data_IF_661565427860
#
_entry.id   IF_661565427860
#
_cell.length_a   1.000
_cell.length_b   1.000
_cell.length_c   1.000
_cell.angle_alpha   90.00
_cell.angle_beta   90.00
_cell.angle_gamma   90.00
#
_symmetry.space_group_name_H-M   'P 1'
#
loop_
_entity.id
_entity.type
_entity.pdbx_description
1 polymer ?
#
# COMPACT_ATOMS: atom_id res chain seq x y z
N UNK A 1 26.24 -3.07 82.77
CA UNK A 1 27.80 -3.41 83.11
C UNK A 1 27.93 -4.17 81.76
N UNK A 2 28.34 -3.98 80.49
CA UNK A 2 28.28 -2.42 80.47
C UNK A 2 27.62 -1.68 78.88
N UNK A 3 28.14 -1.08 78.39
CA UNK A 3 27.43 0.48 79.03
C UNK A 3 27.96 1.08 77.68
N UNK A 4 27.33 2.96 77.60
CA UNK A 4 26.45 3.62 78.30
C UNK A 4 25.86 4.66 77.46
N UNK A 5 25.80 5.96 77.47
CA UNK A 5 25.12 7.18 76.88
C UNK A 5 25.98 8.38 76.34
N UNK A 6 25.53 9.09 75.25
CA UNK A 6 25.17 10.75 75.16
C UNK A 6 26.21 11.52 75.81
N UNK A 7 25.64 12.96 75.40
CA UNK A 7 25.22 13.33 74.31
C UNK A 7 25.93 14.87 74.12
N UNK A 8 25.46 15.63 73.14
CA UNK A 8 26.01 17.00 73.09
C UNK A 8 25.93 17.79 71.92
N UNK A 9 25.26 19.32 71.44
CA UNK A 9 24.75 20.25 71.03
C UNK A 9 25.16 21.36 70.40
N UNK A 10 25.23 21.92 69.20
CA UNK A 10 25.42 23.12 68.60
C UNK A 10 26.20 24.38 68.89
N UNK A 11 26.14 25.22 67.86
CA UNK A 11 26.58 27.07 67.91
C UNK A 11 27.79 27.17 66.73
N UNK A 12 27.61 27.65 65.98
CA UNK A 12 28.70 29.67 65.97
C UNK A 12 30.09 29.04 65.40
N UNK A 13 30.74 29.94 64.57
CA UNK A 13 30.42 31.55 63.59
C UNK A 13 31.37 31.52 62.36
N UNK A 14 30.74 32.09 61.50
CA UNK A 14 31.33 33.63 60.93
C UNK A 14 32.23 32.52 59.57
N UNK A 15 33.20 33.09 58.53
CA UNK A 15 33.52 34.63 58.54
C UNK A 15 33.15 35.20 56.91
N UNK A 16 32.92 36.10 56.50
CA UNK A 16 32.63 36.79 55.36
C UNK A 16 33.92 37.30 54.73
N UNK A 17 34.74 37.53 53.98
CA UNK A 17 35.87 39.09 53.26
C UNK A 17 36.05 37.98 51.68
N UNK A 18 35.82 38.35 50.26
CA UNK A 18 36.27 39.60 49.86
C UNK A 18 37.64 39.36 49.61
N UNK A 19 37.91 39.85 47.84
CA UNK A 19 38.71 40.06 47.47
C UNK A 19 38.75 39.85 46.12
N UNK A 20 39.16 40.87 45.03
CA UNK A 20 39.15 41.28 43.49
C UNK A 20 40.20 40.53 42.92
N UNK A 21 39.77 40.35 41.66
CA UNK A 21 40.97 40.51 40.70
C UNK A 21 40.51 40.15 39.34
N UNK A 22 40.13 41.15 37.85
CA UNK A 22 39.44 40.70 36.44
C UNK A 22 40.60 39.99 36.04
N UNK A 23 40.20 39.11 34.77
CA UNK A 23 40.83 39.00 33.17
C UNK A 23 39.85 38.98 32.36
N UNK A 24 39.95 39.02 31.58
CA UNK A 24 39.49 39.28 30.12
C UNK A 24 39.45 38.72 28.78
N UNK A 25 38.29 37.86 27.97
CA UNK A 25 37.78 37.41 27.02
C UNK A 25 38.54 36.25 26.95
N UNK A 26 37.28 35.67 26.05
CA UNK A 26 37.46 34.79 24.62
C UNK A 26 36.35 34.57 24.16
N UNK A 27 36.03 34.67 23.27
CA UNK A 27 34.56 33.90 22.45
C UNK A 27 34.73 32.81 22.19
N UNK A 28 33.28 31.73 21.94
CA UNK A 28 32.83 30.60 21.80
C UNK A 28 33.10 30.54 20.48
N UNK A 29 33.81 29.33 19.25
CA UNK A 29 33.47 29.10 18.13
C UNK A 29 33.28 27.98 18.50
N UNK A 30 31.89 26.96 17.85
CA UNK A 30 31.43 25.81 17.93
C UNK A 30 32.60 24.89 17.29
N UNK A 31 32.97 24.06 17.80
CA UNK A 31 33.72 22.78 17.01
C UNK A 31 33.31 21.90 15.91
N UNK A 32 34.14 22.03 15.23
CA UNK A 32 34.02 20.89 14.10
C UNK A 32 34.76 19.65 14.11
N UNK A 33 33.68 18.79 14.73
CA UNK A 33 34.42 17.73 15.54
C UNK A 33 33.76 16.58 15.58
N UNK A 34 32.45 16.44 14.60
CA UNK A 34 31.36 15.29 14.74
C UNK A 34 30.92 14.92 13.25
N UNK A 35 31.92 15.06 12.26
CA UNK A 35 31.54 15.08 10.70
C UNK A 35 32.98 13.83 10.14
N UNK A 36 32.81 12.61 10.76
CA UNK A 36 33.82 11.67 10.34
C UNK A 36 33.93 9.88 10.70
N UNK A 37 32.81 9.59 11.75
CA UNK A 37 32.62 8.34 12.07
C UNK A 37 32.05 7.45 11.19
N UNK A 38 30.59 8.10 10.15
CA UNK A 38 29.71 6.94 9.89
C UNK A 38 30.45 6.09 8.74
N UNK A 39 31.47 6.14 8.01
CA UNK A 39 32.05 5.78 7.01
C UNK A 39 32.55 4.34 7.33
N UNK A 40 32.70 3.60 8.74
CA UNK A 40 33.54 2.84 8.87
C UNK A 40 33.00 1.64 9.33
N UNK A 41 31.71 1.04 9.20
CA UNK A 41 30.58 0.11 9.76
C UNK A 41 29.40 -0.50 8.69
N UNK A 42 30.28 -0.84 7.08
CA UNK A 42 29.28 -1.33 6.56
C UNK A 42 30.52 -2.52 5.82
N UNK A 43 31.61 -3.05 6.74
CA UNK A 43 32.47 -3.47 5.81
C UNK A 43 33.02 -4.97 6.49
N UNK A 44 32.06 -4.95 6.97
CA UNK A 44 31.97 -6.46 8.03
C UNK A 44 30.51 -7.05 8.13
N UNK A 45 30.17 -8.03 6.96
CA UNK A 45 29.30 -9.74 6.91
C UNK A 45 29.16 -9.54 5.33
N UNK A 46 30.33 -9.89 4.94
CA UNK A 46 30.79 -10.42 3.46
C UNK A 46 31.86 -11.81 3.33
N UNK A 47 30.66 -12.67 3.65
CA UNK A 47 31.79 -13.91 3.94
C UNK A 47 30.63 -15.12 3.77
N UNK A 48 30.90 -15.94 2.73
CA UNK A 48 30.47 -17.04 2.45
C UNK A 48 28.82 -17.22 2.44
N UNK A 49 27.68 -17.17 1.30
CA UNK A 49 28.21 -18.59 0.20
C UNK A 49 27.23 -18.63 -1.35
N UNK A 50 27.85 -18.38 -1.86
CA UNK A 50 27.53 -19.08 -3.59
C UNK A 50 28.50 -19.09 -4.25
N UNK A 51 28.80 -20.38 -5.66
CA UNK A 51 27.47 -20.35 -6.25
C UNK A 51 27.51 -22.32 -6.67
N UNK A 52 26.10 -22.44 -7.29
CA UNK A 52 26.06 -23.98 -8.08
C UNK A 52 25.62 -23.39 -9.39
N UNK A 53 26.33 -23.41 -10.85
CA UNK A 53 26.35 -23.09 -11.48
C UNK A 53 26.86 -24.23 -12.34
N UNK A 54 26.07 -25.17 -13.37
CA UNK A 54 26.98 -26.07 -14.41
C UNK A 54 26.39 -27.26 -14.33
N UNK A 55 26.23 -28.06 -15.78
CA UNK A 55 26.18 -27.66 -17.26
C UNK A 55 25.66 -28.69 -17.58
N UNK A 56 25.40 -28.29 -19.32
CA UNK A 56 25.25 -29.05 -20.52
C UNK A 56 24.77 -30.68 -20.33
N UNK A 57 23.96 -30.67 -21.51
CA UNK A 57 23.64 -31.89 -22.25
C UNK A 57 22.24 -32.43 -23.02
N UNK A 58 22.38 -32.04 -24.13
CA UNK A 58 21.15 -31.53 -24.93
C UNK A 58 19.99 -32.90 -25.36
N UNK A 59 19.20 -32.66 -25.68
CA UNK A 59 18.85 -33.64 -27.09
C UNK A 59 17.26 -32.76 -27.73
N UNK A 60 16.98 -32.54 -28.71
CA UNK A 60 16.36 -32.03 -29.24
C UNK A 60 14.85 -33.28 -29.72
N UNK A 61 13.81 -32.87 -29.53
CA UNK A 61 12.58 -34.24 -30.52
C UNK A 61 11.75 -32.98 -30.71
N UNK A 62 11.06 -32.98 -32.21
CA UNK A 62 10.19 -32.45 -32.37
C UNK A 62 8.80 -33.54 -32.31
N UNK A 63 7.40 -33.22 -33.21
CA UNK A 63 6.52 -33.89 -32.41
C UNK A 63 5.85 -33.22 -31.65
N UNK A 64 4.78 -32.88 -31.12
CA UNK A 64 3.51 -33.21 -32.44
C UNK A 64 2.48 -31.52 -32.39
N UNK A 65 2.06 -31.50 -33.34
CA UNK A 65 1.29 -30.59 -33.46
C UNK A 65 -0.21 -31.36 -33.95
N UNK A 66 -1.28 -30.77 -33.11
CA UNK A 66 -2.57 -31.61 -32.65
C UNK A 66 -3.47 -30.65 -31.61
N UNK A 67 -4.76 -30.28 -31.91
CA UNK A 67 -5.55 -30.07 -31.56
C UNK A 67 -6.25 -29.15 -30.19
N UNK A 68 -6.06 -27.64 -30.29
CA UNK A 68 -6.74 -27.09 -29.29
C UNK A 68 -8.03 -27.06 -30.24
N UNK A 69 -9.22 -27.54 -29.49
CA UNK A 69 -10.35 -27.94 -29.93
C UNK A 69 -11.18 -26.49 -29.58
N UNK A 70 -11.86 -25.44 -30.20
CA UNK A 70 -12.92 -24.16 -29.53
C UNK A 70 -13.40 -24.68 -28.84
N UNK A 71 -13.22 -24.31 -27.46
CA UNK A 71 -14.45 -23.62 -26.41
C UNK A 71 -14.81 -22.76 -26.66
N UNK A 72 -16.12 -22.59 -27.78
CA UNK A 72 -16.87 -21.70 -27.51
C UNK A 72 -17.43 -21.24 -26.03
N UNK A 73 -17.32 -20.32 -25.47
CA UNK A 73 -17.67 -19.73 -24.15
C UNK A 73 -19.01 -19.00 -24.17
N UNK A 74 -19.98 -19.75 -23.57
CA UNK A 74 -21.39 -18.97 -24.59
C UNK A 74 -21.61 -17.46 -23.57
N UNK A 75 -22.49 -16.58 -24.92
CA UNK A 75 -22.35 -14.91 -24.54
C UNK A 75 -23.26 -15.01 -23.21
N UNK A 76 -22.26 -13.81 -22.39
CA UNK A 76 -23.56 -14.01 -20.99
C UNK A 76 -24.67 -13.20 -20.93
N UNK A 77 -25.40 -13.37 -19.81
CA UNK A 77 -27.39 -13.75 -20.30
C UNK A 77 -27.15 -11.66 -20.37
N UNK A 78 -28.10 -11.46 -20.76
CA UNK A 78 -28.56 -9.86 -20.98
C UNK A 78 -28.94 -9.34 -19.45
N UNK A 79 -28.40 -7.99 -19.33
CA UNK A 79 -29.03 -7.55 -17.82
C UNK A 79 -30.70 -7.29 -17.74
N UNK A 80 -31.08 -7.46 -16.51
CA UNK A 80 -32.77 -6.72 -16.42
C UNK A 80 -32.69 -5.16 -17.11
N UNK A 81 -33.54 -5.07 -17.85
CA UNK A 81 -34.17 -4.35 -18.09
C UNK A 81 -34.53 -3.24 -16.90
N UNK A 82 -34.56 -2.06 -16.61
CA UNK A 82 -34.58 -0.79 -16.01
C UNK A 82 -36.52 -0.51 -16.00
N UNK A 83 -36.84 -0.88 -14.75
CA UNK A 83 -38.61 -0.11 -14.88
C UNK A 83 -38.72 1.16 -14.61
N UNK A 84 -39.25 1.73 -15.82
CA UNK A 84 -40.06 3.40 -15.97
C UNK A 84 -41.48 2.78 -15.51
N UNK A 85 -41.58 3.39 -14.11
CA UNK A 85 -42.96 3.56 -13.42
C UNK A 85 -42.94 4.95 -13.05
N UNK A 86 -43.19 5.56 -14.39
CA UNK A 86 -44.16 6.95 -14.19
C UNK A 86 -45.50 7.26 -13.51
N UNK A 87 -45.49 7.35 -12.53
CA UNK A 87 -47.01 7.98 -12.24
C UNK A 87 -46.70 9.22 -10.76
N UNK A 88 -46.69 10.47 -11.68
CA UNK A 88 -47.41 11.51 -10.81
C UNK A 88 -48.62 11.56 -11.03
N UNK A 89 -49.69 11.84 -10.03
CA UNK A 89 -50.69 12.82 -9.98
C UNK A 89 -51.31 13.75 -8.71
N UNK A 90 -51.39 14.76 -8.63
CA UNK A 90 -51.41 15.18 -7.40
C UNK A 90 -53.01 14.87 -7.22
N UNK A 91 -53.25 15.32 -5.78
CA UNK A 91 -54.14 16.03 -5.56
C UNK A 91 -54.66 16.68 -4.23
N UNK A 92 -55.24 17.34 -3.77
CA UNK A 92 -55.15 18.48 -3.10
C UNK A 92 -56.31 19.13 -2.32
N UNK A 93 -56.17 19.70 -1.28
CA UNK A 93 -57.76 20.60 -0.40
C UNK A 93 -58.67 19.29 0.74
N UNK A 94 -58.88 19.63 2.04
CA UNK A 94 -58.94 20.93 2.57
C UNK A 94 -59.62 20.37 3.54
N UNK A 95 -59.76 21.64 5.06
CA UNK A 95 -60.42 21.38 6.48
C UNK A 95 -59.77 20.57 7.28
N UNK A 96 -59.60 20.90 8.84
CA UNK A 96 -60.39 21.91 9.46
C UNK A 96 -60.69 21.21 10.65
N UNK A 97 -60.58 21.86 12.06
CA UNK A 97 -59.59 23.02 12.67
C UNK A 97 -59.80 23.05 14.30
N UNK A 98 -58.98 23.73 14.78
CA UNK A 98 -59.07 24.86 16.02
C UNK A 98 -59.14 23.86 17.50
N UNK A 99 -58.56 23.68 18.35
CA UNK A 99 -58.56 24.50 19.75
C UNK A 99 -57.32 24.07 20.46
N UNK A 100 -56.75 24.96 21.27
CA UNK A 100 -55.69 25.74 22.27
C UNK A 100 -56.07 24.65 23.31
N UNK A 101 -54.66 24.38 24.03
CA UNK A 101 -54.59 25.32 25.25
C UNK A 101 -53.07 25.61 25.33
N UNK A 102 -52.63 26.68 25.93
CA UNK A 102 -51.41 26.81 26.99
C UNK A 102 -51.04 26.20 28.01
N UNK A 103 -49.54 25.81 28.71
CA UNK A 103 -49.38 26.38 29.62
C UNK A 103 -47.60 26.90 29.32
N UNK A 104 -46.86 27.05 30.88
CA UNK A 104 -45.78 27.84 30.19
C UNK A 104 -44.74 27.68 31.23
N UNK A 105 -44.10 27.22 31.94
CA UNK A 105 -42.75 26.94 32.91
C UNK A 105 -41.74 25.75 31.67
N UNK A 106 -40.19 26.23 32.00
CA UNK A 106 -39.98 27.64 32.82
C UNK A 106 -37.99 27.21 32.44
N UNK A 107 -37.54 28.72 32.30
CA UNK A 107 -35.88 29.13 32.00
C UNK A 107 -34.98 28.05 32.84
N UNK A 108 -34.04 27.29 31.84
CA UNK A 108 -32.38 27.43 32.57
C UNK A 108 -31.41 27.24 31.24
N UNK A 109 -30.70 28.43 30.89
CA UNK A 109 -29.67 28.40 30.23
C UNK A 109 -28.41 27.70 31.00
N UNK A 110 -27.35 26.94 30.76
CA UNK A 110 -26.06 27.57 31.32
C UNK A 110 -25.22 27.85 29.99
N UNK A 111 -24.52 28.90 30.35
CA UNK A 111 -23.62 29.54 28.93
C UNK A 111 -22.07 28.61 28.87
N UNK A 112 -21.70 29.40 28.00
CA UNK A 112 -20.68 28.43 27.18
C UNK A 112 -19.02 27.96 28.33
N UNK A 113 -18.21 26.78 27.69
CA UNK A 113 -16.79 26.87 28.40
C UNK A 113 -16.76 25.38 28.55
N UNK A 114 -15.35 25.51 27.41
CA UNK A 114 -14.31 23.91 27.90
C UNK A 114 -14.61 22.72 27.53
N UNK A 115 -14.69 22.32 26.20
CA UNK A 115 -13.90 21.16 26.36
C UNK A 115 -14.14 20.80 24.62
N UNK A 116 -13.37 21.83 24.19
CA UNK A 116 -12.87 21.85 22.33
C UNK A 116 -11.21 21.40 22.62
N UNK A 117 -10.76 20.35 22.59
CA UNK A 117 -9.41 19.90 22.17
C UNK A 117 -8.77 18.70 22.10
N UNK A 118 -10.21 17.40 22.28
CA UNK A 118 -9.35 16.02 22.49
C UNK A 118 -10.73 15.54 21.44
N UNK A 119 -11.04 16.17 20.41
CA UNK A 119 -11.45 15.67 19.01
C UNK A 119 -11.17 15.38 17.94
N UNK A 120 -9.30 16.09 18.18
CA UNK A 120 -9.08 16.21 16.80
C UNK A 120 -7.43 15.73 16.84
N UNK A 121 -7.60 14.30 16.96
CA UNK A 121 -6.64 12.72 16.22
C UNK A 121 -7.12 11.85 15.97
N UNK A 122 -8.60 12.01 15.03
CA UNK A 122 -8.63 10.33 14.10
C UNK A 122 -9.09 11.07 12.51
N UNK A 123 -9.19 12.23 12.43
CA UNK A 123 -8.99 12.12 11.27
C UNK A 123 -8.09 12.14 9.86
N UNK A 124 -7.62 10.69 9.68
CA UNK A 124 -6.81 10.57 8.79
C UNK A 124 -7.09 11.27 7.34
N UNK A 125 -5.90 11.70 6.22
CA UNK A 125 -6.38 12.29 5.02
C UNK A 125 -7.15 11.25 4.31
N UNK A 126 -8.31 11.93 2.91
CA UNK A 126 -8.84 10.90 1.75
C UNK A 126 -7.71 9.87 1.61
N UNK A 127 -6.27 10.14 1.29
CA UNK A 127 -5.70 9.04 0.70
C UNK A 127 -5.54 7.98 1.79
N UNK A 128 -5.61 8.00 3.01
CA UNK A 128 -5.19 6.80 4.41
C UNK A 128 -6.18 6.63 4.46
N UNK A 129 -8.15 7.16 4.08
CA UNK A 129 -8.72 5.92 4.42
C UNK A 129 -9.20 5.26 2.57
N UNK A 130 -8.92 5.51 1.70
CA UNK A 130 -8.64 5.02 0.54
C UNK A 130 -8.07 3.40 0.63
N UNK A 131 -7.08 3.32 1.54
CA UNK A 131 -6.04 2.29 1.15
C UNK A 131 -6.93 0.94 2.62
N UNK A 132 -8.00 0.97 3.18
CA UNK A 132 -8.62 0.22 3.66
C UNK A 132 -10.00 -0.32 3.75
N UNK A 133 -10.33 -1.59 3.53
CA UNK A 133 -11.61 -1.98 3.49
C UNK A 133 -12.46 -1.20 4.36
N UNK A 134 -13.68 -0.90 4.64
CA UNK A 134 -14.62 -0.26 5.44
C UNK A 134 -14.58 -1.70 6.76
N UNK A 135 -14.52 -1.51 7.74
CA UNK A 135 -14.80 -2.29 8.90
C UNK A 135 -16.17 -3.18 9.36
N UNK A 136 -17.17 -2.45 8.68
CA UNK A 136 -18.52 -3.16 8.57
C UNK A 136 -18.87 -4.36 8.07
N UNK A 137 -18.46 -5.68 8.55
CA UNK A 137 -18.49 -6.28 8.60
C UNK A 137 -19.72 -7.00 8.58
N UNK A 138 -20.68 -6.14 9.31
CA UNK A 138 -22.12 -6.73 9.17
C UNK A 138 -23.06 -6.24 7.42
N UNK A 139 -22.70 -5.23 6.59
CA UNK A 139 -22.28 -5.54 5.14
C UNK A 139 -21.89 -6.60 4.18
N UNK A 140 -20.78 -7.37 4.99
CA UNK A 140 -19.76 -8.20 4.44
C UNK A 140 -21.20 -9.63 4.61
N UNK A 141 -21.46 -10.13 3.16
CA UNK A 141 -22.00 -11.24 2.68
C UNK A 141 -21.00 -12.29 2.03
N UNK A 142 -20.67 -13.32 2.73
CA UNK A 142 -20.18 -14.70 2.00
C UNK A 142 -21.04 -15.02 0.79
N UNK A 143 -20.28 -15.04 -0.32
CA UNK A 143 -21.43 -15.91 -1.52
C UNK A 143 -20.92 -16.79 -2.06
N UNK A 144 -19.59 -17.04 -1.69
CA UNK A 144 -18.91 -17.89 -2.56
C UNK A 144 -17.68 -18.80 -1.59
N UNK A 145 -17.42 -20.36 -1.38
CA UNK A 145 -16.02 -20.44 -0.72
C UNK A 145 -15.89 -21.40 -1.66
N UNK A 146 -14.47 -22.22 -1.33
CA UNK A 146 -13.69 -23.26 -2.01
C UNK A 146 -13.02 -23.37 -3.06
N UNK A 147 -13.79 -24.04 -4.19
CA UNK A 147 -12.96 -24.03 -5.28
C UNK A 147 -13.85 -22.79 -6.32
N UNK A 148 -15.14 -23.17 -5.86
CA UNK A 148 -16.03 -21.91 -6.90
C UNK A 148 -15.71 -20.61 -6.42
N UNK A 149 -15.30 -20.46 -5.14
CA UNK A 149 -14.37 -19.15 -5.37
C UNK A 149 -13.07 -18.52 -5.72
N UNK A 150 -12.09 -19.44 -6.10
CA UNK A 150 -11.23 -19.92 -6.82
C UNK A 150 -11.53 -19.75 -8.24
N UNK A 151 -12.37 -20.35 -8.76
CA UNK A 151 -12.63 -20.05 -10.47
C UNK A 151 -12.58 -18.79 -10.90
N UNK A 152 -13.81 -18.27 -9.72
CA UNK A 152 -14.88 -16.83 -9.93
C UNK A 152 -13.70 -15.88 -9.69
N UNK A 153 -12.70 -16.07 -8.67
CA UNK A 153 -11.77 -14.89 -8.72
C UNK A 153 -10.62 -15.08 -10.15
N UNK A 154 -10.39 -16.10 -10.32
CA UNK A 154 -9.36 -16.27 -12.03
C UNK A 154 -10.32 -15.79 -12.58
N UNK A 155 -11.88 -16.11 -13.05
CA UNK A 155 -12.24 -15.27 -14.40
C UNK A 155 -12.41 -13.60 -14.06
N UNK A 156 -12.77 -13.32 -13.12
CA UNK A 156 -13.05 -11.90 -12.84
C UNK A 156 -11.21 -11.22 -13.09
N UNK A 157 -10.18 -11.95 -12.39
CA UNK A 157 -8.93 -11.35 -13.21
C UNK A 157 -8.79 -11.63 -14.45
N UNK A 158 -9.10 -12.68 -15.13
CA UNK A 158 -9.08 -12.62 -16.46
C UNK A 158 -9.90 -11.59 -17.56
N UNK A 159 -11.29 -11.28 -17.08
CA UNK A 159 -11.84 -10.12 -17.52
C UNK A 159 -11.16 -8.92 -17.05
N UNK A 160 -10.75 -8.20 -15.99
CA UNK A 160 -10.26 -7.48 -15.95
C UNK A 160 -8.40 -7.23 -16.35
N UNK A 161 -7.72 -7.96 -16.77
CA UNK A 161 -6.49 -7.83 -17.58
C UNK A 161 -7.11 -7.18 -19.23
N UNK A 162 -7.78 -8.20 -19.65
CA UNK A 162 -8.59 -7.67 -20.89
C UNK A 162 -8.79 -6.93 -20.80
N UNK A 163 -9.48 -5.59 -20.28
CA UNK A 163 -9.62 -4.61 -20.46
C UNK A 163 -8.87 -3.47 -19.97
N UNK A 164 -7.54 -4.20 -19.03
CA UNK A 164 -6.29 -3.21 -18.77
C UNK A 164 -5.79 -3.09 -20.36
N UNK A 165 -5.39 -4.26 -20.41
CA UNK A 165 -4.81 -4.16 -22.30
C UNK A 165 -5.62 -3.53 -22.85
N UNK A 166 -6.70 -2.85 -22.64
CA UNK A 166 -7.49 -2.18 -23.76
C UNK A 166 -7.12 -0.82 -23.48
N UNK A 167 -6.49 -0.06 -22.33
CA UNK A 167 -5.53 0.87 -21.73
C UNK A 167 -4.30 1.27 -22.51
N UNK A 168 -4.37 1.83 -23.32
CA UNK A 168 -2.82 2.29 -23.78
C UNK A 168 -1.95 3.34 -22.60
N UNK A 169 -2.60 3.62 -21.99
CA UNK A 169 -2.22 4.46 -20.81
C UNK A 169 -3.09 5.24 -19.70
N UNK A 170 -2.64 5.60 -18.15
CA UNK A 170 -3.72 6.15 -17.25
C UNK A 170 -2.79 6.63 -16.46
N UNK A 171 -3.62 7.03 -15.82
CA UNK A 171 -2.84 7.93 -14.25
C UNK A 171 -3.49 7.13 -13.05
N UNK A 172 -3.08 6.99 -11.90
CA UNK A 172 -3.72 6.62 -10.79
C UNK A 172 -2.78 7.24 -9.50
N UNK A 173 -3.47 7.26 -8.35
CA UNK A 173 -2.86 7.49 -7.00
C UNK A 173 -2.58 5.75 -6.67
N UNK A 174 -1.55 5.70 -6.44
CA UNK A 174 -1.05 3.99 -5.82
C UNK A 174 -0.41 4.38 -4.50
N UNK A 175 -0.58 3.49 -3.29
CA UNK A 175 -0.20 3.40 -1.73
C UNK A 175 0.28 1.97 -2.04
N UNK A 176 1.60 2.52 -0.76
CA UNK A 176 2.38 0.82 -0.79
C UNK A 176 2.67 1.10 0.57
N UNK A 177 2.90 -0.23 0.70
CA UNK A 177 3.84 -0.60 2.21
C UNK A 177 3.97 -1.99 2.14
N UNK A 178 5.05 -2.44 2.21
CA UNK A 178 6.05 -3.26 2.32
C UNK A 178 6.57 -3.92 3.94
N UNK A 179 6.97 -5.06 3.78
CA UNK A 179 8.26 -6.00 4.17
C UNK A 179 9.56 -5.76 3.98
N UNK A 180 10.66 -5.04 3.85
CA UNK A 180 11.58 -4.81 3.11
C UNK A 180 13.08 -5.42 4.52
N UNK A 181 14.32 -6.41 4.13
CA UNK A 181 15.27 -6.53 4.95
C UNK A 181 14.22 -6.79 6.33
N UNK A 182 12.93 -7.78 6.42
CA UNK A 182 12.31 -8.28 7.93
C UNK A 182 11.62 -7.34 8.32
N UNK A 183 11.91 -5.78 8.04
CA UNK A 183 10.70 -4.61 8.51
C UNK A 183 10.03 -3.77 7.83
N UNK A 184 8.88 -3.57 8.09
CA UNK A 184 7.61 -3.42 7.57
C UNK A 184 7.72 -1.43 7.05
N UNK A 185 7.55 -1.05 5.95
CA UNK A 185 8.03 0.55 5.80
C UNK A 185 7.07 1.26 6.32
N UNK A 186 7.08 1.99 6.52
CA UNK A 186 5.73 3.43 6.34
C UNK A 186 5.07 3.02 5.25
N UNK A 187 3.91 3.17 5.19
CA UNK A 187 2.98 3.74 4.20
C UNK A 187 3.19 4.76 3.32
N UNK A 188 3.12 4.44 1.79
CA UNK A 188 3.77 5.55 0.95
C UNK A 188 2.70 5.63 -0.15
N UNK A 189 2.43 6.95 -0.41
CA UNK A 189 1.61 7.45 -1.48
C UNK A 189 2.07 8.18 -2.42
N UNK A 190 1.91 7.77 -3.50
CA UNK A 190 2.49 7.90 -4.55
C UNK A 190 1.71 7.90 -5.83
N UNK A 191 1.66 9.26 -6.95
CA UNK A 191 1.32 9.60 -7.97
C UNK A 191 1.60 8.70 -9.18
N UNK A 192 1.07 7.70 -9.55
CA UNK A 192 1.81 7.38 -11.07
C UNK A 192 1.04 7.49 -12.26
N UNK A 193 1.75 7.02 -13.45
CA UNK A 193 0.97 7.41 -14.30
C UNK A 193 2.60 5.95 -15.08
N UNK A 194 1.20 5.47 -16.04
CA UNK A 194 1.60 4.24 -16.55
C UNK A 194 0.97 4.14 -18.01
N UNK A 195 2.24 3.79 -19.10
CA UNK A 195 1.51 3.21 -20.37
C UNK A 195 1.93 1.99 -20.80
N UNK A 196 1.21 1.14 -21.40
CA UNK A 196 1.28 -0.16 -21.30
C UNK A 196 2.32 -0.53 -22.98
N UNK A 197 1.98 -0.09 -23.60
CA UNK A 197 2.80 -0.23 -25.04
C UNK A 197 3.60 1.08 -25.51
N UNK A 198 4.89 1.13 -25.56
CA UNK A 198 6.07 0.71 -25.01
C UNK A 198 5.65 0.68 -23.35
N UNK A 199 6.07 0.24 -22.88
CA UNK A 199 5.82 -0.28 -21.14
C UNK A 199 6.64 1.17 -20.51
N UNK A 200 6.16 2.13 -20.17
CA UNK A 200 6.62 2.83 -19.47
C UNK A 200 5.83 3.33 -18.40
N UNK A 201 6.55 3.71 -16.83
CA UNK A 201 5.57 4.22 -15.77
C UNK A 201 7.00 5.29 -15.11
N UNK A 202 5.80 6.24 -14.69
CA UNK A 202 6.38 7.65 -13.79
C UNK A 202 5.73 7.63 -12.61
N UNK A 203 6.46 7.62 -11.49
CA UNK A 203 5.99 7.78 -10.32
C UNK A 203 6.57 8.89 -9.46
N UNK A 204 5.47 9.62 -8.41
CA UNK A 204 5.98 10.70 -7.38
C UNK A 204 5.73 10.11 -6.01
N UNK A 205 6.68 10.19 -5.37
CA UNK A 205 6.29 10.11 -3.70
C UNK A 205 5.52 11.48 -3.10
N UNK A 206 4.57 11.55 -3.02
CA UNK A 206 3.67 12.67 -2.18
C UNK A 206 3.77 12.30 -0.80
N UNK A 207 3.65 11.43 0.21
CA UNK A 207 3.72 11.15 1.58
C UNK A 207 4.54 9.71 1.29
N UNK A 208 5.52 9.35 2.62
CA UNK A 208 5.96 8.29 2.76
C UNK A 208 7.22 8.37 2.03
N UNK A 209 8.12 7.34 2.65
CA UNK A 209 9.24 7.49 1.58
C UNK A 209 10.16 8.39 1.88
N UNK A 210 11.20 8.86 0.35
CA UNK A 210 11.74 10.01 -0.03
C UNK A 210 10.46 11.30 -0.97
N UNK A 211 9.80 11.74 0.04
CA UNK A 211 8.76 13.02 -0.45
C UNK A 211 8.95 13.49 -1.70
N UNK A 212 8.97 13.57 -2.62
CA UNK A 212 8.92 13.75 -3.90
C UNK A 212 9.91 13.59 -5.04
N UNK A 213 10.37 12.45 -4.57
CA UNK A 213 11.20 11.45 -5.12
C UNK A 213 10.48 11.14 -6.36
N UNK A 214 10.89 11.23 -7.75
CA UNK A 214 10.23 10.87 -8.88
C UNK A 214 11.07 9.60 -9.50
N UNK A 215 10.41 8.62 -10.38
CA UNK A 215 11.30 7.71 -10.77
C UNK A 215 10.28 7.49 -12.07
N UNK A 216 11.33 7.32 -12.98
CA UNK A 216 10.57 7.22 -14.81
C UNK A 216 11.41 5.72 -15.09
N UNK A 217 10.67 4.92 -15.77
CA UNK A 217 10.69 3.62 -16.39
C UNK A 217 10.70 4.08 -17.54
N UNK A 218 11.26 3.33 -18.75
CA UNK A 218 10.68 3.62 -19.72
C UNK A 218 11.48 2.71 -20.98
N UNK A 219 10.73 1.25 -21.71
CA UNK A 219 11.76 0.26 -21.76
C UNK A 219 11.72 -0.09 -23.33
N UNK A 220 11.85 1.54 -24.03
CA UNK A 220 12.29 1.91 -25.35
C UNK A 220 12.93 3.06 -25.12
N UNK A 221 13.71 3.03 -23.85
CA UNK A 221 14.49 4.35 -23.92
C UNK A 221 15.94 4.00 -22.74
N UNK A 222 16.43 4.83 -22.49
CA UNK A 222 16.92 4.85 -21.26
C UNK A 222 18.32 3.97 -20.89
N UNK A 223 18.34 2.95 -22.17
CA UNK A 223 19.22 2.19 -21.96
C UNK A 223 18.74 0.58 -20.98
N UNK A 224 17.26 0.47 -20.57
CA UNK A 224 17.08 -0.53 -19.74
C UNK A 224 17.10 -0.13 -18.50
N UNK A 225 17.64 1.44 -18.02
CA UNK A 225 17.91 1.86 -16.95
C UNK A 225 16.84 2.68 -16.30
N UNK A 226 15.93 2.26 -15.18
CA UNK A 226 15.10 3.50 -14.64
C UNK A 226 16.10 4.73 -13.85
N UNK A 227 15.79 6.15 -14.29
CA UNK A 227 15.95 7.03 -14.50
C UNK A 227 15.15 7.69 -12.73
N UNK A 228 16.12 8.53 -11.09
CA UNK A 228 15.84 8.28 -10.43
C UNK A 228 16.06 9.93 -9.53
N UNK A 229 15.07 10.42 -9.48
CA UNK A 229 15.55 12.12 -8.83
C UNK A 229 14.96 11.78 -7.45
N UNK A 230 15.59 12.22 -6.14
CA UNK A 230 15.33 12.10 -5.19
C UNK A 230 14.67 13.61 -4.80
N UNK A 231 14.00 13.03 -3.25
CA UNK A 231 13.27 14.38 -2.67
C UNK A 231 13.63 15.46 -2.52
N UNK A 232 13.10 16.62 -1.72
CA UNK A 232 13.44 17.68 -1.09
C UNK A 232 14.91 18.24 -1.40
N UNK A 233 15.28 18.47 -0.78
CA UNK A 233 16.63 19.35 -1.04
C UNK A 233 17.41 18.92 -1.49
N UNK A 234 17.66 17.39 -1.18
CA UNK A 234 18.59 16.77 -2.20
C UNK A 234 18.37 16.28 -3.66
N UNK A 235 17.35 16.66 -4.28
CA UNK A 235 16.66 16.15 -5.17
C UNK A 235 16.89 17.91 -5.84
N UNK A 236 17.20 18.90 -5.48
CA UNK A 236 17.60 20.19 -6.01
C UNK A 236 19.06 20.16 -6.32
N UNK A 237 19.97 19.68 -5.99
CA UNK A 237 21.43 19.96 -5.54
C UNK A 237 22.24 18.32 -6.21
N UNK A 238 21.14 16.98 -5.94
CA UNK A 238 21.87 16.10 -6.68
C UNK A 238 21.39 15.74 -7.86
N UNK A 239 22.37 15.22 -9.01
CA UNK A 239 22.05 15.13 -10.19
C UNK A 239 21.06 13.22 -10.69
N UNK A 240 19.71 13.41 -11.49
CA UNK A 240 19.38 12.47 -11.66
C UNK A 240 20.61 11.14 -12.00
N UNK A 241 19.91 9.79 -11.12
CA UNK A 241 20.70 8.84 -11.02
C UNK A 241 20.05 7.77 -12.10
N UNK A 242 20.77 7.00 -12.71
CA UNK A 242 20.44 5.72 -13.50
C UNK A 242 20.59 4.33 -12.90
N UNK A 243 19.70 4.04 -12.35
CA UNK A 243 19.26 2.82 -11.70
C UNK A 243 19.23 1.64 -12.68
N UNK A 244 20.00 -0.02 -12.30
CA UNK A 244 19.21 -0.90 -12.82
C UNK A 244 17.52 -1.53 -12.32
N UNK A 245 16.76 -1.48 -13.29
CA UNK A 245 15.41 -1.75 -12.38
C UNK A 245 15.92 -3.74 -11.23
N UNK A 246 16.69 -4.02 -11.68
CA UNK A 246 16.99 -5.43 -11.34
C UNK A 246 18.26 -5.44 -10.06
N UNK A 247 18.95 -4.61 -9.99
CA UNK A 247 20.33 -4.08 -9.21
C UNK A 247 19.73 -3.86 -7.60
N UNK A 248 20.64 -4.10 -6.89
CA UNK A 248 20.20 -4.19 -5.63
C UNK A 248 20.13 -3.02 -4.77
N UNK A 249 20.24 -1.80 -5.18
CA UNK A 249 19.56 -0.81 -4.80
C UNK A 249 18.54 -0.15 -5.25
N UNK A 250 18.24 -0.79 -6.25
CA UNK A 250 16.86 -0.71 -6.86
C UNK A 250 15.73 -2.06 -5.72
N UNK A 251 16.32 -2.93 -5.48
CA UNK A 251 15.43 -4.03 -4.63
C UNK A 251 15.57 -4.08 -3.35
N UNK A 252 16.24 -3.04 -2.70
CA UNK A 252 16.49 -3.61 -1.67
C UNK A 252 15.43 -2.21 -0.79
N UNK A 253 14.57 -1.13 -2.14
CA UNK A 253 13.69 -0.28 -1.63
C UNK A 253 12.24 -0.78 -2.59
N UNK A 254 11.97 -1.86 -3.57
CA UNK A 254 11.09 -2.21 -3.54
C UNK A 254 10.69 -3.79 -3.55
N UNK A 255 9.75 -4.75 -3.21
CA UNK A 255 9.56 -6.38 -2.99
C UNK A 255 9.51 -6.78 -4.60
N UNK A 256 9.06 -5.70 -5.91
CA UNK A 256 9.35 -5.72 -7.58
C UNK A 256 9.52 -5.01 -7.96
N UNK A 257 10.47 -5.22 -9.14
CA UNK A 257 11.16 -4.24 -9.79
C UNK A 257 9.98 -3.02 -10.72
N UNK A 258 10.62 -2.15 -10.80
CA UNK A 258 9.28 -1.15 -11.38
C UNK A 258 8.97 -1.78 -12.65
N UNK A 259 9.36 -2.45 -13.83
CA UNK A 259 9.80 -3.46 -14.71
C UNK A 259 8.07 -4.08 -14.40
N UNK A 260 7.71 -4.72 -13.16
CA UNK A 260 6.15 -5.25 -12.91
C UNK A 260 5.73 -4.02 -11.83
N UNK A 261 5.45 -2.74 -12.44
CA UNK A 261 4.33 -2.03 -11.75
C UNK A 261 3.53 -1.61 -12.48
N UNK A 262 2.25 -1.40 -11.82
CA UNK A 262 0.72 -1.35 -12.76
C UNK A 262 -0.29 -1.96 -12.47
N UNK A 263 -1.67 -2.15 -12.88
CA UNK A 263 -2.78 -2.83 -12.46
C UNK A 263 -2.51 -4.03 -13.27
N UNK A 264 -1.97 -3.88 -14.71
CA UNK A 264 -1.78 -5.02 -15.19
C UNK A 264 -1.24 -6.17 -14.80
N UNK A 265 0.28 -5.57 -14.67
CA UNK A 265 1.12 -6.51 -13.64
C UNK A 265 0.64 -7.26 -12.62
N UNK A 266 -0.13 -6.44 -11.76
CA UNK A 266 -0.73 -7.04 -10.46
C UNK A 266 -1.90 -8.00 -10.94
N UNK A 267 -2.76 -7.49 -11.88
CA UNK A 267 -3.75 -8.77 -12.35
C UNK A 267 -3.30 -10.22 -12.47
N UNK A 268 -2.00 -10.15 -13.62
CA UNK A 268 -1.70 -11.07 -14.04
C UNK A 268 -1.09 -12.30 -13.32
N UNK A 269 -0.48 -11.18 -12.48
CA UNK A 269 0.53 -12.10 -11.28
C UNK A 269 -0.46 -13.08 -10.26
N UNK A 270 -1.38 -12.10 -10.35
CA UNK A 270 -2.50 -12.71 -9.32
C UNK A 270 -3.30 -14.02 -10.00
N UNK A 271 -3.78 -13.79 -11.36
CA UNK A 271 -4.11 -14.68 -11.78
C UNK A 271 -3.06 -15.85 -12.18
N UNK A 272 -2.11 -15.89 -12.49
CA UNK A 272 -0.73 -16.97 -12.07
C UNK A 272 -0.94 -17.58 -11.05
N UNK A 273 -1.17 -16.93 -9.82
CA UNK A 273 -0.93 -17.61 -8.60
C UNK A 273 -2.71 -18.90 -8.50
N UNK A 274 -3.59 -17.68 -8.63
CA UNK A 274 -4.77 -18.31 -8.98
C UNK A 274 -5.11 -19.77 -9.75
N UNK A 275 -4.12 -19.61 -10.93
CA UNK A 275 -4.07 -20.79 -12.44
C UNK A 275 -3.40 -21.73 -11.22
N UNK A 276 -2.69 -21.91 -11.10
CA UNK A 276 -1.41 -22.64 -10.29
C UNK A 276 -2.50 -23.07 -9.28
N UNK A 277 -2.94 -22.40 -8.25
CA UNK A 277 -3.95 -22.71 -6.91
C UNK A 277 -4.94 -24.02 -6.89
N UNK A 278 -5.58 -23.82 -8.64
CA UNK A 278 -6.74 -24.32 -8.57
C UNK A 278 -6.31 -26.06 -9.73
N UNK A 279 -4.99 -26.18 -9.41
CA UNK A 279 -4.86 -27.63 -9.77
C UNK A 279 -4.01 -28.25 -8.38
N UNK A 280 -4.30 -28.01 -7.63
CA UNK A 280 -4.08 -28.22 -6.16
C UNK A 280 -5.33 -29.22 -5.70
N UNK A 281 -5.15 -30.18 -5.21
CA UNK A 281 -6.46 -30.99 -4.56
C UNK A 281 -6.90 -30.28 -3.18
N UNK A 282 -6.01 -29.93 -2.44
CA UNK A 282 -6.35 -29.33 -1.03
C UNK A 282 -5.78 -28.28 -0.82
N UNK A 283 -5.70 -27.60 0.38
CA UNK A 283 -4.72 -27.21 1.17
C UNK A 283 -4.85 -25.39 0.83
N UNK A 284 -5.69 -24.97 -0.31
CA UNK A 284 -6.33 -23.95 -0.38
C UNK A 284 -7.49 -23.82 -0.14
N UNK A 285 -7.77 -22.54 0.38
CA UNK A 285 -9.16 -22.59 0.98
C UNK A 285 -9.40 -20.82 0.36
N UNK A 286 -10.27 -20.46 -0.61
CA UNK A 286 -10.96 -19.27 -1.09
C UNK A 286 -12.40 -18.82 -0.84
N UNK A 287 -12.52 -17.96 -0.02
CA UNK A 287 -13.68 -17.28 -0.08
C UNK A 287 -14.09 -15.77 -0.50
N UNK A 288 -15.02 -15.86 -1.07
CA UNK A 288 -15.88 -14.37 -1.69
C UNK A 288 -17.01 -13.96 -1.16
N UNK A 289 -16.46 -12.57 -0.77
CA UNK A 289 -17.36 -11.70 0.01
C UNK A 289 -18.01 -10.86 -1.45
N UNK A 290 -19.21 -10.31 -0.92
CA UNK A 290 -19.63 -9.21 -1.41
C UNK A 290 -20.41 -8.00 -0.21
N UNK A 291 -20.66 -6.81 -0.57
CA UNK A 291 -21.13 -5.36 0.45
C UNK A 291 -19.19 -4.91 0.61
N UNK A 292 -18.28 -5.37 -0.01
CA UNK A 292 -17.45 -4.67 0.37
C UNK A 292 -16.92 -3.38 -0.29
N UNK A 293 -16.53 -2.66 0.40
CA UNK A 293 -16.02 -1.49 0.09
C UNK A 293 -14.69 -0.99 0.19
N UNK A 294 -13.74 -0.57 -0.67
CA UNK A 294 -12.68 0.39 0.01
C UNK A 294 -12.64 1.93 -0.41
N UNK A 295 -12.58 2.36 0.69
CA UNK A 295 -13.22 3.71 0.57
C UNK A 295 -14.50 3.79 -0.24
N UNK A 296 -14.62 4.65 -1.60
CA UNK A 296 -15.47 5.02 -2.05
C UNK A 296 -15.95 3.61 -3.14
N UNK A 297 -15.16 2.77 -3.20
CA UNK A 297 -15.51 1.97 -4.69
C UNK A 297 -16.27 0.80 -3.66
N UNK A 298 -17.23 0.35 -4.39
CA UNK A 298 -17.98 -0.56 -4.18
C UNK A 298 -17.12 -1.89 -4.09
N UNK A 299 -16.60 -2.96 -4.04
CA UNK A 299 -15.93 -3.99 -4.48
C UNK A 299 -16.02 -5.31 -3.54
N UNK A 300 -15.67 -6.69 -4.78
CA UNK A 300 -15.98 -8.13 -4.37
C UNK A 300 -14.60 -8.18 -3.74
N UNK A 301 -14.49 -8.50 -2.33
CA UNK A 301 -13.37 -9.35 -1.20
C UNK A 301 -13.07 -10.51 -1.55
N UNK A 302 -12.10 -11.11 -1.86
CA UNK A 302 -11.56 -12.52 -1.68
C UNK A 302 -10.44 -12.37 -0.76
N UNK A 303 -10.62 -13.63 -0.28
CA UNK A 303 -9.55 -13.89 1.05
C UNK A 303 -9.29 -15.18 0.67
N UNK A 304 -7.61 -15.63 0.16
CA UNK A 304 -7.85 -16.84 0.12
C UNK A 304 -6.07 -17.20 1.21
N UNK A 305 -6.78 -18.47 2.17
CA UNK A 305 -5.85 -19.24 2.83
C UNK A 305 -5.24 -20.21 2.54
N UNK A 306 -4.12 -20.44 2.29
CA UNK A 306 -2.87 -21.42 2.49
C UNK A 306 -2.76 -22.59 4.39
N UNK A 307 -3.03 -23.90 4.20
CA UNK A 307 -2.46 -24.53 5.58
C UNK A 307 -1.19 -24.71 5.22
N UNK A 308 -0.54 -24.82 4.32
CA UNK A 308 1.16 -25.21 4.41
C UNK A 308 1.91 -24.44 3.26
N UNK A 309 2.78 -24.55 3.35
CA UNK A 309 3.86 -23.17 2.80
C UNK A 309 4.12 -23.73 0.93
N UNK A 310 4.15 -25.29 1.14
CA UNK A 310 4.75 -26.46 0.14
C UNK A 310 3.24 -26.54 -0.83
N UNK A 311 2.08 -26.12 -0.76
CA UNK A 311 0.83 -26.04 -1.22
C UNK A 311 0.81 -25.59 -3.02
N UNK A 312 1.46 -24.34 -3.28
CA UNK A 312 1.59 -23.89 -4.58
C UNK A 312 2.60 -22.65 -4.26
N UNK A 313 3.05 -22.11 -5.65
CA UNK A 313 3.62 -21.25 -6.08
C UNK A 313 4.00 -19.74 -4.59
N UNK A 314 2.46 -19.71 -4.63
CA UNK A 314 1.89 -18.66 -3.63
C UNK A 314 2.23 -18.39 -2.24
N UNK A 315 1.78 -20.12 -2.27
CA UNK A 315 1.82 -19.91 -0.42
C UNK A 315 3.45 -20.50 -0.58
N UNK A 316 4.50 -20.54 -0.46
CA UNK A 316 5.88 -20.65 -0.13
C UNK A 316 5.92 -18.98 -0.22
N UNK A 317 5.34 -18.22 0.05
CA UNK A 317 5.61 -17.16 0.36
C UNK A 317 4.37 -16.24 1.48
N UNK A 318 2.94 -16.53 1.06
CA UNK A 318 1.87 -16.06 1.55
C UNK A 318 1.16 -17.12 2.31
N UNK A 319 0.86 -17.27 3.10
CA UNK A 319 -0.09 -17.78 4.42
C UNK A 319 -1.38 -17.45 3.83
N UNK A 320 -1.68 -16.02 3.73
CA UNK A 320 -3.21 -15.51 3.21
C UNK A 320 -2.89 -14.40 2.49
N UNK A 321 -3.62 -14.72 0.73
CA UNK A 321 -3.92 -12.90 -0.22
C UNK A 321 -5.21 -12.88 0.15
N UNK A 322 -5.51 -11.06 0.45
CA UNK A 322 -6.77 -10.55 0.46
C UNK A 322 -6.63 -9.69 -0.84
N UNK A 323 -7.82 -9.91 -1.77
CA UNK A 323 -7.77 -9.22 -2.85
C UNK A 323 -9.21 -8.38 -3.32
N UNK A 324 -9.51 -7.43 -3.29
CA UNK A 324 -10.23 -6.56 -3.33
C UNK A 324 -10.32 -6.24 -5.05
N UNK A 325 -11.56 -6.50 -5.42
CA UNK A 325 -11.45 -6.22 -7.29
C UNK A 325 -13.00 -5.06 -7.31
N UNK A 326 -12.51 -4.13 -7.00
CA UNK A 326 -13.84 -3.07 -8.19
C UNK A 326 -15.11 -3.75 -8.93
N UNK A 327 -15.73 -3.51 -8.26
CA UNK A 327 -17.24 -4.01 -8.84
C UNK A 327 -17.74 -3.10 -10.06
N UNK A 328 -18.47 -3.64 -11.50
CA UNK A 328 -17.87 -2.67 -12.82
C UNK A 328 -16.80 -2.99 -13.68
N UNK A 329 -15.34 -2.57 -12.87
CA UNK A 329 -14.60 -3.24 -13.84
C UNK A 329 -13.79 -4.37 -13.72
N UNK A 330 -14.05 -4.93 -12.11
CA UNK A 330 -13.07 -6.01 -11.66
C UNK A 330 -11.28 -5.73 -11.53
N UNK A 331 -11.12 -4.33 -11.24
CA UNK A 331 -9.51 -3.95 -11.31
C UNK A 331 -9.19 -4.42 -10.13
N UNK A 332 -7.97 -4.67 -9.86
CA UNK A 332 -7.49 -4.47 -8.03
C UNK A 332 -7.71 -2.96 -7.42
N UNK A 333 -8.31 -3.35 -6.12
CA UNK A 333 -8.34 -1.55 -5.72
C UNK A 333 -7.63 -2.36 -4.21
N UNK A 334 -7.54 -3.37 -3.53
CA UNK A 334 -6.80 -3.39 -2.65
C UNK A 334 -6.07 -4.73 -2.71
N UNK A 335 -5.04 -5.12 -2.36
CA UNK A 335 -4.36 -5.81 -1.75
C UNK A 335 -3.99 -5.94 -0.99
N UNK A 336 -3.53 -6.98 -0.06
CA UNK A 336 -2.80 -7.49 1.17
C UNK A 336 -2.55 -8.54 1.58
N UNK A 337 -1.10 -8.87 1.61
CA UNK A 337 -0.60 -10.65 1.68
C UNK A 337 0.14 -10.74 2.48
N UNK A 338 -0.04 -11.82 3.44
CA UNK A 338 0.79 -12.50 4.32
C UNK A 338 1.74 -12.85 4.75
N UNK A 339 2.73 -13.08 5.61
CA UNK A 339 3.03 -14.32 5.53
C UNK A 339 3.15 -15.46 6.75
N UNK A 340 3.77 -16.18 7.39
CA UNK A 340 3.63 -17.69 7.58
C UNK A 340 4.26 -17.34 8.98
N UNK A 341 4.53 -16.07 8.99
CA UNK A 341 5.45 -15.41 10.93
C UNK A 341 6.55 -16.52 10.91
N UNK A 342 7.11 -16.41 12.37
CA UNK A 342 8.40 -17.12 12.51
C UNK A 342 8.16 -18.60 12.55
N UNK A 343 9.05 -19.25 12.45
CA UNK A 343 8.96 -20.68 12.19
C UNK A 343 7.75 -21.32 11.61
N UNK A 344 7.06 -20.35 10.45
CA UNK A 344 5.88 -20.84 10.13
C UNK A 344 4.62 -21.07 10.73
N UNK A 345 4.62 -20.67 11.61
CA UNK A 345 3.17 -20.87 12.71
C UNK A 345 2.20 -20.81 12.47
N UNK A 346 1.51 -21.57 12.13
CA UNK A 346 0.14 -21.81 11.60
C UNK A 346 -1.22 -20.76 12.79
N UNK A 347 -1.06 -20.41 13.40
CA UNK A 347 -1.93 -19.60 14.47
C UNK A 347 -1.22 -17.72 14.82
N UNK A 348 0.13 -17.40 13.68
CA UNK A 348 0.56 -16.38 14.11
C UNK A 348 -0.77 -15.35 13.06
N UNK A 349 -0.66 -13.95 13.94
CA UNK A 349 -1.60 -13.47 13.23
C UNK A 349 -2.08 -13.07 11.98
N UNK A 350 -2.95 -12.62 11.40
CA UNK A 350 -2.79 -11.76 10.05
C UNK A 350 -2.86 -10.39 10.64
N UNK A 351 -1.88 -9.59 11.03
CA UNK A 351 -1.77 -7.78 11.29
C UNK A 351 -0.47 -7.43 10.93
N UNK A 352 0.04 -6.22 10.92
CA UNK A 352 1.17 -6.22 10.61
C UNK A 352 2.03 -6.78 10.97
N UNK A 353 2.39 -7.65 12.12
CA UNK A 353 3.74 -8.78 12.20
C UNK A 353 3.87 -9.57 11.18
N UNK A 354 3.05 -9.99 10.23
CA UNK A 354 3.01 -11.00 8.99
C UNK A 354 2.89 -10.32 8.43
N UNK A 355 2.41 -9.02 7.71
CA UNK A 355 2.32 -8.49 6.00
C UNK A 355 3.64 -8.19 6.08
N UNK A 356 3.19 -8.60 4.55
CA UNK A 356 4.78 -8.63 3.33
C UNK A 356 4.21 -7.46 2.67
N UNK A 357 2.72 -7.26 2.35
CA UNK A 357 2.98 -6.22 1.24
C UNK A 357 1.66 -5.79 1.63
N UNK A 358 1.01 -4.54 1.43
CA UNK A 358 -0.18 -3.85 0.91
C UNK A 358 -0.23 -3.42 -0.21
N UNK A 359 -0.93 -3.42 -1.06
CA UNK A 359 -0.97 -2.38 -2.46
C UNK A 359 -2.47 -1.71 -2.58
N UNK A 360 -2.64 -0.20 -3.12
CA UNK A 360 -4.43 0.29 -3.11
C UNK A 360 -4.04 1.12 -4.17
N UNK A 361 -4.75 0.97 -5.02
CA UNK A 361 -5.18 1.82 -5.86
C UNK A 361 -6.56 2.67 -6.32
N UNK A 362 -6.11 3.79 -6.64
CA UNK A 362 -7.39 4.46 -6.51
C UNK A 362 -7.31 5.80 -7.53
N UNK A 363 -8.51 6.55 -7.40
CA UNK A 363 -8.54 7.92 -9.06
C UNK A 363 -7.79 7.29 -10.09
N UNK A 364 -8.27 6.10 -10.44
CA UNK A 364 -7.63 5.83 -11.78
C UNK A 364 -8.23 6.48 -13.05
N UNK A 365 -7.55 7.13 -13.93
CA UNK A 365 -8.01 8.32 -15.11
C UNK A 365 -7.44 7.30 -15.91
N UNK A 366 -7.74 6.78 -17.38
CA UNK A 366 -7.46 6.53 -18.76
C UNK A 366 -6.88 8.07 -19.70
N UNK A 367 -5.29 7.66 -19.96
CA UNK A 367 -5.13 8.72 -20.95
C UNK A 367 -5.68 8.47 -22.05
N UNK A 368 -6.57 9.41 -22.83
CA UNK A 368 -7.18 9.19 -24.72
C UNK A 368 -5.63 9.49 -24.70
N UNK A 369 -5.08 10.20 -24.89
CA UNK A 369 -3.08 10.48 -25.44
C UNK A 369 -2.38 10.67 -24.20
N UNK A 370 -1.11 9.80 -24.84
CA UNK A 370 -0.23 9.81 -23.70
C UNK A 370 0.34 11.30 -24.46
N UNK A 371 1.08 12.52 -23.22
CA UNK A 371 1.55 13.13 -24.09
C UNK A 371 3.01 12.87 -24.55
N UNK A 372 3.75 13.85 -25.33
CA UNK A 372 4.85 12.98 -26.37
C UNK A 372 5.98 13.38 -24.55
N UNK A 373 5.94 14.00 -23.79
CA UNK A 373 6.34 14.25 -22.80
C UNK A 373 6.52 13.88 -21.51
N UNK A 374 5.23 13.05 -21.28
CA UNK A 374 4.87 12.51 -20.77
C UNK A 374 5.73 11.08 -19.60
N UNK A 375 6.70 10.53 -20.09
CA UNK A 375 7.88 9.61 -20.21
C UNK A 375 8.97 10.33 -20.58
N UNK A 376 9.30 11.70 -20.62
CA UNK A 376 10.74 11.99 -21.27
C UNK A 376 11.74 12.32 -19.85
N UNK A 377 12.75 12.38 -19.61
CA UNK A 377 13.68 12.97 -18.68
C UNK A 377 12.72 14.17 -17.98
N UNK A 378 12.57 15.24 -18.88
CA UNK A 378 12.03 16.43 -18.63
C UNK A 378 10.76 16.13 -17.42
N UNK A 379 10.29 15.20 -17.43
CA UNK A 379 9.60 15.11 -16.50
C UNK A 379 9.64 14.61 -14.89
N UNK A 380 11.22 14.47 -14.65
CA UNK A 380 11.89 14.67 -13.81
C UNK A 380 12.36 16.00 -13.27
N UNK A 381 12.11 16.88 -14.13
CA UNK A 381 11.84 18.57 -13.89
C UNK A 381 10.94 18.98 -13.24
N UNK A 382 9.76 19.20 -14.08
CA UNK A 382 8.57 19.89 -14.07
C UNK A 382 8.11 19.53 -13.20
N UNK A 383 6.83 20.61 -12.22
CA UNK A 383 5.01 19.87 -11.58
C UNK A 383 4.52 19.27 -12.30
N UNK A 384 3.78 18.55 -11.99
CA UNK A 384 2.92 18.17 -12.81
C UNK A 384 1.58 18.81 -13.57
N UNK A 385 1.36 19.37 -14.62
CA UNK A 385 0.44 20.06 -15.25
C UNK A 385 -0.62 18.38 -15.92
#
# INVERSE_FOLDING_TARGET
MPDGESPGNQLVSKVNAMGHIRHRRSARVPNLGALAVVAGAVAILYVNFDPVVGDEGGAASERTTGLVSDMRVPPPPPLPEPRTDDSATDDAATTGGVAKDASRAETTQPAPGAREKDRQSAAGSPSDRAAQPSDDRDSQRLVLAGRAALEFQYLMLAEAARRLERLDAYTATFVKQERLGGTLTDRQVIAMRVRHRPFAVWMEWKKGGDRGRRVLFDESANSGKMLVRLGGVKGRFLPVMKLDPNGDLARSECRYPVTQAGLLQVTELAMQYRRQDLQTADGVRCRMYDGCRCGETACYGFVVDYDRPDVSEAARTFRRCELYLAKGTYYPVLIRNYGWGENNDPKAPFDESTLLEMYSFSELKPLERVAADAFAPKSLGGRLR
#
